data_IF_549690313256
#
_entry.id   IF_549690313256
#
_cell.length_a   1.000
_cell.length_b   1.000
_cell.length_c   1.000
_cell.angle_alpha   90.00
_cell.angle_beta   90.00
_cell.angle_gamma   90.00
#
_symmetry.space_group_name_H-M   'P 1'
#
loop_
_entity.id
_entity.type
_entity.pdbx_description
1 polymer ?
#
# COMPACT_ATOMS: atom_id res chain seq x y z
N UNK A 1 13.35 -72.36 36.36
CA UNK A 1 11.44 -71.68 36.95
C UNK A 1 11.43 -69.94 37.33
N UNK A 2 10.83 -69.20 36.20
CA UNK A 2 11.20 -67.85 36.59
C UNK A 2 9.91 -67.33 36.62
N UNK A 3 9.29 -66.80 37.94
CA UNK A 3 8.37 -66.45 38.45
C UNK A 3 8.30 -65.02 37.52
N UNK A 4 6.86 -64.82 37.32
CA UNK A 4 6.48 -63.67 36.89
C UNK A 4 5.56 -62.50 37.83
N UNK A 5 6.42 -61.50 38.11
CA UNK A 5 5.10 -60.88 38.91
C UNK A 5 4.60 -59.52 38.03
N UNK A 6 3.15 -59.60 37.87
CA UNK A 6 1.92 -58.46 37.54
C UNK A 6 2.20 -57.38 38.77
N UNK A 7 2.46 -56.31 38.53
CA UNK A 7 2.20 -55.07 38.79
C UNK A 7 1.02 -54.67 38.51
N UNK A 8 -0.07 -54.54 38.92
CA UNK A 8 -1.37 -53.47 38.81
C UNK A 8 -1.49 -52.34 38.79
N UNK A 9 -1.24 -51.66 38.17
CA UNK A 9 -1.37 -50.08 38.37
C UNK A 9 -2.96 -49.33 38.18
N UNK A 10 -2.98 -49.09 39.13
CA UNK A 10 -4.23 -47.84 39.57
C UNK A 10 -4.16 -46.94 39.27
N UNK A 11 -5.23 -46.47 38.48
CA UNK A 11 -5.28 -44.87 37.75
C UNK A 11 -6.23 -44.35 38.32
N UNK A 12 -5.89 -43.54 39.21
CA UNK A 12 -6.77 -42.25 40.44
C UNK A 12 -7.28 -41.63 39.02
N UNK A 13 -8.17 -41.51 38.51
CA UNK A 13 -8.85 -40.25 38.30
C UNK A 13 -8.94 -38.92 38.57
N UNK A 14 -8.58 -37.93 38.76
CA UNK A 14 -8.36 -36.45 39.31
C UNK A 14 -8.92 -35.55 38.20
N UNK A 15 -10.16 -35.19 38.22
CA UNK A 15 -10.81 -33.82 37.91
C UNK A 15 -10.00 -32.53 38.43
N UNK A 16 -9.43 -32.04 37.26
CA UNK A 16 -9.29 -30.45 37.87
C UNK A 16 -9.75 -29.47 37.05
N UNK A 17 -10.69 -28.60 37.46
CA UNK A 17 -11.38 -27.60 36.13
C UNK A 17 -10.13 -26.88 35.56
N UNK A 18 -10.28 -26.83 34.05
CA UNK A 18 -9.13 -25.75 33.74
C UNK A 18 -9.57 -24.44 33.41
N UNK A 19 -9.17 -23.66 34.42
CA UNK A 19 -8.56 -22.28 34.16
C UNK A 19 -7.64 -22.18 33.13
N UNK A 20 -7.83 -21.54 31.85
CA UNK A 20 -7.33 -21.47 31.24
C UNK A 20 -6.81 -20.01 31.41
N UNK A 21 -5.33 -19.46 32.08
CA UNK A 21 -4.46 -18.16 32.33
C UNK A 21 -3.82 -18.56 31.27
N UNK A 22 -4.06 -17.52 30.39
CA UNK A 22 -3.05 -17.04 28.90
C UNK A 22 -1.61 -17.02 29.21
N UNK A 23 -1.39 -17.78 28.50
CA UNK A 23 0.39 -18.30 28.64
C UNK A 23 1.07 -16.73 28.50
N UNK A 24 1.71 -16.27 29.21
CA UNK A 24 2.63 -15.11 29.40
C UNK A 24 3.88 -14.96 28.26
N UNK A 25 3.62 -14.32 27.51
CA UNK A 25 4.43 -14.17 26.62
C UNK A 25 5.92 -14.19 27.09
N UNK A 26 6.51 -15.73 26.47
CA UNK A 26 8.01 -15.51 26.98
C UNK A 26 8.90 -15.04 26.27
N UNK A 27 8.97 -13.84 26.72
CA UNK A 27 10.72 -12.82 26.04
C UNK A 27 11.98 -13.47 26.14
N UNK A 28 12.28 -14.43 25.66
CA UNK A 28 13.71 -14.67 25.46
C UNK A 28 14.04 -13.65 25.86
N UNK A 29 15.88 -13.81 26.50
CA UNK A 29 16.71 -12.87 27.16
C UNK A 29 17.93 -12.70 25.91
N UNK A 30 17.45 -13.63 24.83
CA UNK A 30 18.70 -13.58 23.72
C UNK A 30 17.95 -12.85 22.24
N UNK A 31 17.27 -11.93 22.44
CA UNK A 31 17.12 -10.19 21.20
C UNK A 31 16.46 -11.53 20.11
N UNK A 32 15.67 -12.47 20.00
CA UNK A 32 14.73 -13.25 19.39
C UNK A 32 13.38 -12.48 19.01
N UNK A 33 12.70 -12.25 17.72
CA UNK A 33 11.63 -11.97 18.34
C UNK A 33 10.56 -13.20 18.37
N UNK A 34 9.48 -12.47 18.91
CA UNK A 34 8.87 -13.82 19.44
C UNK A 34 8.03 -14.60 18.31
N UNK A 35 7.74 -15.97 18.28
CA UNK A 35 7.67 -16.64 17.44
C UNK A 35 6.00 -16.75 17.70
N UNK A 36 5.06 -16.50 16.95
CA UNK A 36 3.76 -16.59 16.87
C UNK A 36 3.18 -17.88 15.93
N UNK A 37 1.83 -17.71 15.88
CA UNK A 37 1.32 -18.42 15.06
C UNK A 37 0.68 -17.39 14.33
N UNK A 38 0.39 -16.81 14.48
CA UNK A 38 -0.84 -15.20 14.04
C UNK A 38 0.39 -14.20 13.22
N UNK A 39 1.89 -14.08 13.20
CA UNK A 39 2.98 -13.41 12.74
C UNK A 39 4.32 -13.90 12.70
N UNK A 40 5.65 -13.46 11.87
CA UNK A 40 6.75 -13.72 12.53
C UNK A 40 7.31 -12.16 11.96
N UNK A 41 8.46 -11.90 12.92
CA UNK A 41 8.97 -10.99 12.77
C UNK A 41 10.58 -10.84 12.53
N UNK A 42 11.37 -9.99 12.07
CA UNK A 42 12.65 -10.25 11.14
C UNK A 42 13.35 -9.22 11.49
N UNK A 43 14.45 -9.30 12.48
CA UNK A 43 14.93 -8.09 13.06
C UNK A 43 16.69 -7.54 12.50
N UNK A 44 16.86 -6.51 12.28
CA UNK A 44 18.47 -6.03 11.58
C UNK A 44 18.37 -4.92 12.27
N UNK A 45 19.34 -4.81 13.04
CA UNK A 45 19.85 -3.54 14.22
C UNK A 45 19.57 -4.13 14.95
N UNK A 46 19.56 -2.52 15.60
CA UNK A 46 19.22 -2.60 17.34
C UNK A 46 18.07 -2.99 17.87
N UNK A 47 17.66 -3.95 18.49
CA UNK A 47 16.61 -3.99 18.98
C UNK A 47 16.12 -3.05 20.18
N UNK A 48 16.97 -1.83 20.49
CA UNK A 48 16.98 -1.08 21.48
C UNK A 48 16.36 0.32 20.11
N UNK A 49 15.03 0.67 20.78
CA UNK A 49 14.11 2.11 20.30
C UNK A 49 14.72 3.26 19.90
N UNK A 50 15.38 4.30 18.93
CA UNK A 50 15.41 5.27 19.16
C UNK A 50 14.74 6.28 18.37
N UNK A 51 14.12 6.95 18.82
CA UNK A 51 13.25 8.14 19.27
C UNK A 51 13.93 8.68 18.23
N UNK A 52 13.28 9.58 17.19
CA UNK A 52 13.64 10.50 15.70
C UNK A 52 12.27 11.45 15.44
N UNK A 53 12.54 12.02 14.89
CA UNK A 53 11.83 13.27 14.34
C UNK A 53 11.64 12.94 12.72
N UNK A 54 10.43 12.15 12.66
CA UNK A 54 10.61 11.66 11.13
C UNK A 54 10.03 12.87 10.42
N UNK A 55 10.61 13.45 8.66
CA UNK A 55 10.15 13.95 8.24
C UNK A 55 8.69 13.08 7.51
N UNK A 56 7.84 13.45 7.28
CA UNK A 56 6.54 13.24 7.08
C UNK A 56 7.11 12.54 5.27
N UNK A 57 5.83 12.12 5.01
CA UNK A 57 5.50 11.86 3.23
C UNK A 57 5.20 10.66 3.13
N UNK A 58 5.12 10.80 1.83
CA UNK A 58 4.45 8.89 1.15
C UNK A 58 5.95 8.69 -0.12
N UNK A 59 5.53 7.25 0.34
CA UNK A 59 6.79 6.51 -1.39
C UNK A 59 5.36 5.60 -2.19
N UNK A 60 5.24 6.13 -3.11
CA UNK A 60 4.41 5.14 -4.20
C UNK A 60 4.95 4.35 -4.91
N UNK A 61 5.71 3.21 -4.88
CA UNK A 61 6.21 2.67 -5.73
C UNK A 61 5.36 1.48 -6.57
N UNK A 62 5.51 1.33 -7.99
CA UNK A 62 4.76 0.76 -8.79
C UNK A 62 5.24 -0.68 -8.98
N UNK A 63 5.67 -1.07 -8.97
CA UNK A 63 5.64 -2.59 -8.41
C UNK A 63 7.54 -3.14 -9.43
N UNK A 64 7.40 -4.61 -9.36
CA UNK A 64 8.53 -5.00 -9.61
C UNK A 64 10.05 -4.78 -8.37
N UNK A 65 11.05 -4.28 -9.14
CA UNK A 65 11.98 -3.83 -8.78
C UNK A 65 11.79 -2.32 -8.07
N UNK A 66 12.08 -2.36 -6.83
CA UNK A 66 12.42 -0.85 -6.06
C UNK A 66 13.12 -0.31 -6.58
N UNK A 67 12.97 1.57 -7.02
CA UNK A 67 13.78 2.27 -7.72
C UNK A 67 14.55 2.83 -6.32
N UNK A 68 15.94 2.38 -6.41
CA UNK A 68 16.98 2.88 -5.27
C UNK A 68 17.14 4.22 -4.64
N UNK A 69 16.69 5.72 -5.64
CA UNK A 69 16.86 6.76 -4.84
C UNK A 69 15.35 7.37 -4.32
N UNK A 70 14.32 6.23 -5.32
CA UNK A 70 13.32 7.00 -4.10
C UNK A 70 13.30 5.96 -2.71
N UNK A 71 13.72 4.50 -2.62
CA UNK A 71 14.03 4.02 -1.24
C UNK A 71 14.97 4.77 -0.57
N UNK A 72 16.10 5.49 -0.87
CA UNK A 72 17.02 6.84 -0.32
C UNK A 72 15.83 7.51 0.20
N UNK A 73 14.84 8.00 -0.60
CA UNK A 73 14.26 9.32 0.18
C UNK A 73 13.49 9.02 1.30
N UNK A 74 12.68 7.67 0.56
CA UNK A 74 12.09 6.96 2.08
C UNK A 74 12.95 6.80 3.36
N UNK A 75 14.06 5.86 3.13
CA UNK A 75 14.51 5.82 4.72
C UNK A 75 15.06 6.66 5.30
N UNK A 76 15.76 8.04 4.06
CA UNK A 76 16.17 9.28 4.70
C UNK A 76 15.10 10.04 5.90
N UNK A 77 14.09 10.12 5.53
CA UNK A 77 13.37 10.57 6.12
C UNK A 77 12.87 10.26 7.72
N UNK A 78 13.60 8.61 7.62
CA UNK A 78 13.15 8.54 9.42
C UNK A 78 14.22 9.09 10.17
N UNK A 79 15.27 9.63 9.59
CA UNK A 79 16.28 10.65 10.16
C UNK A 79 16.84 9.46 10.83
N UNK A 80 17.32 8.46 10.71
CA UNK A 80 18.36 7.61 11.11
C UNK A 80 17.55 6.70 12.25
N UNK A 81 15.85 6.32 12.65
CA UNK A 81 15.12 5.88 13.59
C UNK A 81 14.97 4.22 13.19
N UNK A 82 14.10 3.78 13.48
CA UNK A 82 13.16 2.49 12.95
C UNK A 82 12.55 2.29 11.99
N UNK A 83 13.23 1.36 11.17
CA UNK A 83 11.78 1.11 9.87
C UNK A 83 11.27 -0.23 9.73
N UNK A 84 9.52 0.06 10.21
CA UNK A 84 9.28 -1.05 10.26
C UNK A 84 8.63 -1.33 8.75
N UNK A 85 8.79 -2.60 8.16
CA UNK A 85 8.32 -3.50 6.91
C UNK A 85 7.08 -4.22 7.66
N UNK A 86 5.75 -4.04 6.99
CA UNK A 86 4.64 -4.67 6.54
C UNK A 86 4.07 -5.48 5.53
N UNK A 87 3.44 -7.10 6.10
CA UNK A 87 3.56 -7.97 4.73
C UNK A 87 2.66 -8.69 4.92
N UNK A 88 1.81 -9.62 4.32
CA UNK A 88 0.72 -11.14 4.60
C UNK A 88 1.54 -12.03 4.31
N UNK A 89 2.48 -12.17 3.28
CA UNK A 89 3.69 -13.18 2.94
C UNK A 89 5.41 -12.63 2.61
N UNK A 90 6.00 -13.91 2.62
CA UNK A 90 7.22 -13.92 2.09
C UNK A 90 8.43 -14.13 3.13
N UNK A 91 8.83 -13.07 3.19
CA UNK A 91 9.97 -12.60 4.50
C UNK A 91 11.03 -11.86 4.79
N UNK A 92 12.76 -11.65 4.97
CA UNK A 92 12.86 -10.23 5.27
C UNK A 92 13.95 -9.83 4.26
N UNK A 93 13.37 -10.00 2.84
CA UNK A 93 14.11 -9.60 1.87
C UNK A 93 14.25 -8.01 2.17
N UNK A 94 13.76 -6.75 2.30
CA UNK A 94 13.50 -5.74 3.18
C UNK A 94 14.62 -5.45 4.11
N UNK A 95 15.17 -6.45 4.78
CA UNK A 95 16.28 -6.09 5.92
C UNK A 95 17.11 -5.97 5.47
N UNK A 96 18.02 -6.59 5.04
CA UNK A 96 19.75 -6.15 3.89
C UNK A 96 19.61 -4.91 3.06
N UNK A 97 18.61 -5.17 2.54
CA UNK A 97 18.63 -3.89 1.13
C UNK A 97 18.66 -2.29 2.06
N UNK A 98 17.27 -2.40 3.43
CA UNK A 98 17.04 -1.22 3.82
C UNK A 98 18.31 -0.72 3.89
N UNK A 99 18.75 -2.07 5.38
CA UNK A 99 19.76 -1.30 6.31
C UNK A 99 20.96 -1.04 5.82
N UNK A 100 21.72 -2.09 5.06
CA UNK A 100 23.18 -1.87 4.11
C UNK A 100 23.56 -1.54 2.89
N UNK A 101 22.65 -1.81 2.17
CA UNK A 101 22.63 -1.96 0.76
C UNK A 101 22.33 -0.62 -0.33
N UNK A 102 21.01 0.17 0.37
CA UNK A 102 20.96 1.56 0.18
C UNK A 102 22.26 2.58 0.89
N UNK A 103 23.49 2.08 1.48
CA UNK A 103 23.87 3.47 2.58
C UNK A 103 23.02 4.40 3.05
N UNK A 104 21.83 4.44 3.75
CA UNK A 104 21.19 5.02 4.23
C UNK A 104 21.13 4.34 6.12
N UNK A 105 21.74 5.75 6.71
CA UNK A 105 21.96 5.17 8.20
C UNK A 105 20.51 4.80 9.44
N UNK A 106 20.49 3.66 9.76
CA UNK A 106 19.31 3.55 10.52
C UNK A 106 19.09 2.62 11.39
N UNK A 107 18.71 2.80 12.84
CA UNK A 107 18.78 2.33 14.22
C UNK A 107 18.80 0.85 13.73
N UNK A 108 17.35 0.40 12.76
CA UNK A 108 16.78 -1.00 12.79
C UNK A 108 16.04 -1.02 11.62
N UNK A 109 15.85 -2.25 10.94
CA UNK A 109 14.96 -2.51 10.11
C UNK A 109 14.24 -3.57 10.45
N UNK A 110 12.74 -4.03 10.63
CA UNK A 110 12.07 -5.24 10.76
C UNK A 110 11.51 -5.21 10.16
N UNK A 111 11.17 -6.35 9.69
CA UNK A 111 10.09 -6.90 8.80
C UNK A 111 9.01 -7.99 9.76
N UNK A 112 7.54 -7.34 9.83
CA UNK A 112 6.72 -8.58 10.51
C UNK A 112 5.61 -8.74 9.07
N UNK A 113 6.11 -9.71 8.94
CA UNK A 113 4.93 -10.82 8.85
C UNK A 113 3.57 -11.02 9.21
N UNK A 114 2.54 -10.49 8.86
CA UNK A 114 1.23 -10.93 9.53
C UNK A 114 0.31 -11.99 8.76
N UNK A 115 0.17 -12.87 9.27
CA UNK A 115 -0.08 -14.24 8.43
C UNK A 115 -1.46 -14.50 8.83
N UNK A 116 -2.46 -13.72 9.53
CA UNK A 116 -4.15 -13.59 9.78
C UNK A 116 -4.80 -12.33 10.14
N UNK A 117 -6.22 -12.32 10.46
CA UNK A 117 -6.29 -11.07 10.99
C UNK A 117 -6.39 -11.04 12.68
N UNK A 118 -5.52 -12.28 13.42
CA UNK A 118 -5.23 -12.75 14.93
C UNK A 118 -4.43 -11.96 15.18
N UNK A 119 -3.08 -11.60 14.16
CA UNK A 119 -2.55 -10.96 14.64
C UNK A 119 -2.67 -9.42 14.72
N UNK A 120 -3.58 -8.91 14.16
CA UNK A 120 -4.19 -7.33 14.75
C UNK A 120 -4.76 -7.49 16.05
N UNK A 121 -4.14 -7.93 17.18
CA UNK A 121 -4.26 -8.21 18.61
C UNK A 121 -3.33 -8.14 19.41
N UNK A 122 -2.04 -8.42 18.44
CA UNK A 122 -0.47 -8.76 18.80
C UNK A 122 -0.26 -7.40 19.68
N UNK A 123 0.31 -7.55 20.70
CA UNK A 123 0.78 -6.45 21.49
C UNK A 123 2.09 -6.09 21.36
N UNK A 124 3.22 -6.74 20.77
CA UNK A 124 4.24 -6.69 19.87
C UNK A 124 4.30 -6.35 18.86
N UNK A 125 3.00 -6.30 17.49
CA UNK A 125 2.87 -5.61 16.42
C UNK A 125 2.19 -3.91 16.94
N UNK A 126 1.69 -3.88 17.90
CA UNK A 126 1.56 -2.68 18.25
C UNK A 126 2.44 -1.66 18.50
N UNK A 127 3.23 -2.06 19.55
CA UNK A 127 4.88 -1.56 19.97
C UNK A 127 5.62 -1.23 18.80
N UNK A 128 5.58 -2.08 17.70
CA UNK A 128 6.51 -1.75 16.63
C UNK A 128 5.88 -0.51 15.42
N UNK A 129 4.64 -0.57 15.48
CA UNK A 129 4.10 0.21 14.72
C UNK A 129 3.98 1.51 15.98
N UNK A 130 4.05 1.50 16.89
CA UNK A 130 3.78 2.84 18.03
C UNK A 130 5.15 3.53 17.56
N UNK A 131 6.52 2.50 17.45
CA UNK A 131 7.73 2.91 17.70
C UNK A 131 8.30 3.71 16.24
N UNK A 132 7.66 3.06 15.01
CA UNK A 132 8.64 2.81 13.47
C UNK A 132 8.60 4.80 13.52
N UNK A 133 9.61 5.33 13.15
CA UNK A 133 9.68 6.25 12.42
C UNK A 133 9.50 6.26 10.59
N UNK A 134 9.69 5.22 10.14
CA UNK A 134 9.12 4.94 9.01
C UNK A 134 8.22 3.72 8.78
N UNK A 135 7.15 3.23 8.02
CA UNK A 135 6.18 2.05 7.69
C UNK A 135 6.58 2.23 5.90
N UNK A 136 6.69 0.78 5.70
CA UNK A 136 6.52 -0.01 4.28
C UNK A 136 5.37 -0.87 3.99
N UNK A 137 5.14 -0.88 3.06
CA UNK A 137 4.19 -1.81 2.87
C UNK A 137 4.69 -2.52 1.30
N UNK A 138 5.01 -4.04 1.84
CA UNK A 138 5.13 -4.70 0.85
C UNK A 138 4.53 -4.77 0.08
N UNK A 139 4.75 -5.71 -1.60
CA UNK A 139 3.88 -6.28 -2.19
C UNK A 139 3.69 -7.67 -2.16
N UNK A 140 2.05 -7.81 -2.49
CA UNK A 140 1.89 -9.15 -2.22
C UNK A 140 0.20 -9.03 -2.31
N UNK A 141 -0.95 -9.59 -1.89
CA UNK A 141 -2.16 -9.77 -2.06
C UNK A 141 -2.73 -8.14 -1.41
N UNK A 142 -3.17 -6.95 -2.15
CA UNK A 142 -3.88 -6.31 -1.33
C UNK A 142 -5.23 -7.16 -0.53
N UNK A 143 -5.49 -7.75 -0.32
CA UNK A 143 -7.25 -7.84 0.15
C UNK A 143 -6.42 -9.20 1.39
N UNK A 144 -5.29 -9.08 1.34
CA UNK A 144 -4.73 -10.06 2.34
C UNK A 144 -4.56 -8.39 3.78
N UNK A 145 -4.04 -7.28 3.08
CA UNK A 145 -3.68 -6.50 4.10
C UNK A 145 -5.27 -5.94 4.19
N UNK A 146 -5.81 -6.08 3.45
CA UNK A 146 -7.51 -5.27 3.71
C UNK A 146 -8.36 -6.02 4.82
N UNK A 147 -8.51 -7.22 4.64
CA UNK A 147 -9.12 -8.09 5.45
C UNK A 147 -8.41 -8.73 6.86
N UNK A 148 -7.11 -8.36 7.07
CA UNK A 148 -6.21 -8.56 8.03
C UNK A 148 -6.43 -7.22 8.90
N UNK A 149 -6.27 -5.94 8.47
CA UNK A 149 -5.49 -4.68 9.15
C UNK A 149 -7.13 -4.21 9.20
N UNK A 150 -7.73 -3.76 7.99
CA UNK A 150 -8.71 -2.58 8.49
C UNK A 150 -10.05 -2.72 9.50
N UNK A 151 -10.36 -1.94 9.89
CA UNK A 151 -11.04 -1.32 11.06
C UNK A 151 -10.31 -2.27 12.11
N UNK A 152 -9.01 -2.51 12.12
CA UNK A 152 -8.36 -2.94 13.36
C UNK A 152 -7.46 -2.31 14.13
N UNK A 153 -6.64 -2.87 15.77
CA UNK A 153 -5.69 -1.50 16.10
C UNK A 153 -4.44 -1.11 15.02
N UNK A 154 -4.20 -1.91 14.14
CA UNK A 154 -3.21 -2.15 13.47
C UNK A 154 -3.52 -1.07 12.46
N UNK A 155 -4.76 -0.59 12.23
CA UNK A 155 -4.41 0.29 10.54
C UNK A 155 -4.99 1.75 11.84
N UNK A 156 -5.07 1.77 12.69
CA UNK A 156 -5.67 2.80 14.04
C UNK A 156 -3.99 2.98 14.31
N UNK A 157 -3.08 2.84 14.59
CA UNK A 157 -2.02 2.95 15.06
C UNK A 157 -1.15 3.65 13.63
N UNK A 158 -1.29 2.69 12.55
CA UNK A 158 -0.67 3.19 11.48
C UNK A 158 -1.41 5.11 11.28
N UNK A 159 -2.59 5.25 11.18
CA UNK A 159 -3.02 6.20 10.94
C UNK A 159 -2.97 7.13 12.35
N UNK A 160 -2.62 6.84 13.66
CA UNK A 160 -2.14 7.57 14.55
C UNK A 160 -0.79 8.18 14.09
N UNK A 161 -0.14 7.32 13.91
CA UNK A 161 1.45 7.23 13.22
C UNK A 161 1.88 8.27 12.36
N UNK A 162 0.87 8.41 11.30
CA UNK A 162 0.94 9.53 10.32
C UNK A 162 0.48 10.50 11.08
N UNK A 163 -1.02 11.16 11.27
CA UNK A 163 -1.05 12.08 12.06
C UNK A 163 -0.58 12.94 12.73
N UNK A 164 0.03 11.81 14.06
CA UNK A 164 0.46 12.89 15.28
C UNK A 164 2.15 12.71 15.00
N UNK A 165 3.03 11.81 14.35
CA UNK A 165 3.72 11.85 14.22
C UNK A 165 4.75 11.83 13.22
N UNK A 166 3.90 12.17 12.19
CA UNK A 166 4.40 12.79 10.95
C UNK A 166 5.41 11.47 10.17
N UNK A 167 5.15 10.31 10.57
CA UNK A 167 6.05 9.08 10.01
C UNK A 167 5.93 9.75 8.31
N UNK A 168 6.98 8.91 7.69
CA UNK A 168 7.17 8.44 6.60
C UNK A 168 6.84 7.22 6.33
N UNK A 169 5.30 6.96 5.63
CA UNK A 169 5.02 5.84 4.64
C UNK A 169 5.31 5.82 3.38
N UNK A 170 4.88 4.56 2.86
CA UNK A 170 5.55 4.07 1.31
C UNK A 170 4.96 2.36 1.44
N UNK A 171 5.07 2.11 0.19
CA UNK A 171 4.40 0.57 -0.16
C UNK A 171 4.72 0.44 -2.18
N UNK A 172 5.00 -0.83 -2.21
CA UNK A 172 5.25 -1.27 -3.29
C UNK A 172 3.81 -1.75 -3.92
N UNK A 173 3.45 -2.18 -5.39
CA UNK A 173 2.33 -3.13 -5.59
C UNK A 173 1.28 -2.49 -5.16
N UNK A 174 0.79 -4.01 -4.66
CA UNK A 174 -0.43 -4.20 -3.00
C UNK A 174 -0.01 -2.93 -2.07
N UNK A 175 1.21 -2.76 -1.49
CA UNK A 175 1.35 -1.83 -0.93
C UNK A 175 1.00 -0.07 -1.16
N UNK A 176 1.50 -0.18 -2.12
CA UNK A 176 0.88 1.27 -3.18
C UNK A 176 -0.26 1.28 -3.01
N UNK A 177 -1.05 0.07 -3.46
CA UNK A 177 -2.61 0.37 -3.97
C UNK A 177 -3.38 -0.15 -2.62
N UNK A 178 -2.97 0.38 -1.27
CA UNK A 178 -3.85 0.44 -0.38
C UNK A 178 -3.70 2.16 0.18
N UNK A 179 -3.20 2.73 -0.33
CA UNK A 179 -2.57 3.85 0.02
C UNK A 179 -3.57 5.01 -0.29
N UNK A 180 -4.80 4.97 -1.31
CA UNK A 180 -5.12 5.86 -1.75
C UNK A 180 -6.79 5.73 -0.81
N UNK A 181 -7.25 7.40 -0.11
CA UNK A 181 -8.50 7.09 0.33
C UNK A 181 -9.38 6.37 -0.36
N UNK A 182 -9.55 6.26 -2.04
CA UNK A 182 -9.97 5.18 -2.10
C UNK A 182 -8.87 4.24 -3.09
N UNK A 183 -9.58 2.86 -2.80
CA UNK A 183 -8.55 1.88 -3.20
C UNK A 183 -9.25 0.46 -4.34
N UNK A 184 -8.35 0.23 -4.73
CA UNK A 184 -8.60 -0.93 -5.87
C UNK A 184 -8.99 -2.37 -4.77
N UNK A 185 -9.60 -3.09 -3.90
CA UNK A 185 -9.82 -4.04 -2.65
C UNK A 185 -9.22 -5.22 -3.19
N UNK A 186 -9.64 -5.57 -4.40
CA UNK A 186 -9.36 -6.74 -4.87
C UNK A 186 -9.99 -8.36 -4.62
N UNK A 187 -11.12 -7.98 -3.52
CA UNK A 187 -11.79 -9.06 -2.67
C UNK A 187 -12.06 -10.35 -3.92
N UNK A 188 -12.43 -10.26 -4.86
CA UNK A 188 -12.92 -11.00 -6.02
C UNK A 188 -11.88 -11.12 -7.10
N UNK A 189 -10.52 -11.07 -6.78
CA UNK A 189 -9.85 -11.20 -7.57
C UNK A 189 -9.23 -10.15 -8.71
N UNK A 190 -8.56 -9.84 -9.64
CA UNK A 190 -7.63 -9.13 -10.28
C UNK A 190 -8.94 -8.73 -11.19
N UNK A 191 -9.11 -7.25 -12.13
CA UNK A 191 -10.05 -7.43 -12.75
C UNK A 191 -8.97 -6.33 -14.06
N UNK A 192 -8.72 -6.92 -15.39
CA UNK A 192 -8.33 -6.25 -16.28
C UNK A 192 -8.79 -5.08 -16.98
N UNK A 193 -8.42 -4.38 -17.43
CA UNK A 193 -8.59 -3.18 -18.05
C UNK A 193 -10.16 -3.26 -19.05
N UNK A 194 -9.62 -4.46 -19.61
CA UNK A 194 -10.58 -4.98 -20.75
C UNK A 194 -12.10 -5.10 -20.09
N UNK A 195 -11.87 -6.06 -18.94
CA UNK A 195 -13.05 -6.58 -18.15
C UNK A 195 -13.91 -5.41 -17.70
N UNK A 196 -13.40 -4.24 -17.11
CA UNK A 196 -13.78 -3.23 -15.87
C UNK A 196 -14.11 -2.38 -17.37
N UNK A 197 -13.79 -1.73 -18.38
CA UNK A 197 -14.40 -1.34 -19.55
C UNK A 197 -15.58 -1.86 -20.17
N UNK A 198 -15.76 -2.69 -20.81
CA UNK A 198 -17.24 -3.49 -20.79
C UNK A 198 -18.13 -3.65 -20.39
N UNK A 199 -17.74 -3.81 -18.83
CA UNK A 199 -18.66 -3.81 -17.47
C UNK A 199 -18.17 -3.75 -16.31
N UNK A 200 -18.57 -1.80 -16.08
CA UNK A 200 -18.19 -1.18 -15.37
C UNK A 200 -18.77 -1.74 -13.85
N UNK A 201 -19.65 -2.55 -14.05
CA UNK A 201 -20.41 -3.25 -12.58
C UNK A 201 -20.52 -4.59 -12.57
N UNK A 202 -18.30 -5.12 -13.02
CA UNK A 202 -18.28 -6.91 -13.50
C UNK A 202 -18.16 -6.70 -11.43
N UNK A 203 -18.44 -8.04 -11.29
CA UNK A 203 -18.66 -8.28 -9.81
C UNK A 203 -16.73 -8.39 -9.14
N UNK A 204 -15.88 -8.39 -10.10
CA UNK A 204 -14.14 -7.75 -10.02
C UNK A 204 -13.97 -6.49 -9.43
N UNK A 205 -14.78 -5.44 -10.02
CA UNK A 205 -14.80 -4.39 -10.36
C UNK A 205 -14.85 -3.72 -8.54
N UNK A 206 -13.97 -3.56 -7.29
CA UNK A 206 -14.04 -3.77 -5.91
C UNK A 206 -13.65 -2.53 -5.57
N UNK A 207 -13.96 -1.54 -5.99
CA UNK A 207 -13.68 0.08 -5.17
C UNK A 207 -14.47 -0.13 -3.71
N UNK A 208 -13.24 -0.12 -2.68
CA UNK A 208 -13.69 0.71 -1.57
C UNK A 208 -13.05 1.83 -0.84
N UNK A 209 -13.53 2.33 -0.08
CA UNK A 209 -12.76 3.62 0.20
C UNK A 209 -12.97 4.41 1.70
N UNK A 210 -12.29 4.95 2.59
CA UNK A 210 -12.15 5.91 3.80
C UNK A 210 -12.11 5.62 5.46
N UNK A 211 -12.02 4.05 5.05
CA UNK A 211 -11.95 3.29 6.36
C UNK A 211 -11.05 2.05 6.65
N UNK A 212 -9.68 2.43 5.52
CA UNK A 212 -8.26 1.90 5.87
C UNK A 212 -6.65 3.08 6.22
N UNK A 213 -6.25 3.16 5.41
CA UNK A 213 -5.16 3.97 5.40
C UNK A 213 -5.66 5.50 4.81
N UNK A 214 -5.42 6.46 5.74
CA UNK A 214 -5.26 8.19 5.69
C UNK A 214 -3.95 8.78 6.06
N UNK A 215 -4.30 9.17 5.01
CA UNK A 215 -3.05 10.18 4.11
C UNK A 215 -3.58 11.31 3.58
N UNK A 216 -3.30 12.57 3.84
CA UNK A 216 -3.97 13.47 3.55
C UNK A 216 -4.00 13.97 2.18
N UNK A 217 -3.10 13.88 1.66
CA UNK A 217 -3.07 13.86 0.04
C UNK A 217 -3.68 13.38 -0.68
N UNK A 218 -3.92 12.13 0.03
CA UNK A 218 -4.31 11.05 -1.10
C UNK A 218 -5.87 10.37 -1.03
N UNK A 219 -6.42 11.62 0.57
CA UNK A 219 -7.69 11.30 1.06
C UNK A 219 -8.98 11.14 -0.24
N UNK A 220 -8.44 11.58 -1.55
CA UNK A 220 -9.47 11.84 -2.71
C UNK A 220 -9.08 11.26 -3.62
N UNK A 221 -8.38 10.63 -3.78
CA UNK A 221 -7.36 9.75 -4.35
C UNK A 221 -7.33 8.07 -4.82
N UNK A 222 -7.44 7.47 -5.70
CA UNK A 222 -7.59 6.16 -6.21
C UNK A 222 -5.81 5.97 -6.93
N UNK A 223 -5.31 4.99 -6.28
CA UNK A 223 -3.49 4.45 -6.43
C UNK A 223 -4.01 3.05 -7.53
N UNK A 224 -3.08 2.66 -8.68
CA UNK A 224 -3.21 1.99 -8.85
C UNK A 224 -1.43 2.02 -9.44
N UNK A 225 -1.43 0.77 -9.85
CA UNK A 225 0.48 0.20 -9.47
C UNK A 225 0.86 -0.98 -11.17
N UNK A 226 1.81 -1.19 -11.19
CA UNK A 226 2.12 -1.93 -12.32
C UNK A 226 1.53 -1.53 -13.41
N UNK A 227 1.43 -0.53 -13.94
CA UNK A 227 0.33 0.73 -14.84
C UNK A 227 0.63 0.27 -16.52
N UNK A 228 1.28 -0.29 -16.71
CA UNK A 228 2.39 -0.62 -18.30
C UNK A 228 2.05 -2.26 -18.37
N UNK A 229 2.00 -3.10 -17.12
CA UNK A 229 1.95 -4.63 -17.14
C UNK A 229 1.31 -5.21 -16.12
N UNK A 230 0.20 -5.77 -16.88
CA UNK A 230 -0.53 -5.34 -18.46
C UNK A 230 -1.23 -4.04 -18.01
N UNK A 231 -1.18 -3.56 -19.19
CA UNK A 231 -1.91 -2.30 -18.98
C UNK A 231 -3.05 -2.04 -18.26
N UNK A 232 -3.23 -0.86 -17.88
CA UNK A 232 -4.32 -0.68 -16.52
C UNK A 232 -4.95 0.93 -16.17
N UNK A 233 -4.54 1.18 -17.27
CA UNK A 233 -5.19 2.76 -17.13
C UNK A 233 -6.86 2.70 -17.52
N UNK A 234 -7.35 1.23 -17.92
CA UNK A 234 -8.88 1.45 -18.60
C UNK A 234 -9.50 0.98 -17.46
N UNK A 235 -8.61 0.22 -16.40
CA UNK A 235 -9.27 -0.23 -14.99
C UNK A 235 -9.55 0.73 -14.18
N UNK A 236 -9.04 1.77 -13.70
CA UNK A 236 -8.42 2.90 -13.04
C UNK A 236 -9.77 3.79 -13.74
N UNK A 237 -9.43 4.20 -14.39
CA UNK A 237 -10.58 5.14 -15.40
C UNK A 237 -12.04 4.51 -15.07
N UNK A 238 -11.98 3.28 -14.99
CA UNK A 238 -13.17 2.66 -14.92
C UNK A 238 -13.97 2.54 -13.25
N UNK A 239 -12.43 2.51 -12.35
CA UNK A 239 -12.92 2.88 -11.24
C UNK A 239 -13.22 4.11 -10.57
N UNK A 240 -12.93 5.07 -11.19
CA UNK A 240 -12.89 6.85 -11.10
C UNK A 240 -14.38 6.99 -11.95
N UNK A 241 -14.84 6.44 -13.01
CA UNK A 241 -16.28 6.82 -13.31
C UNK A 241 -17.45 5.81 -12.66
N UNK A 242 -17.19 4.56 -11.78
CA UNK A 242 -17.86 4.41 -11.12
C UNK A 242 -18.07 4.78 -9.46
N UNK A 243 -16.84 5.35 -8.92
CA UNK A 243 -16.96 6.41 -7.52
C UNK A 243 -18.05 7.83 -8.29
N UNK A 244 -17.75 8.18 -9.13
CA UNK A 244 -18.46 9.55 -9.67
C UNK A 244 -20.26 9.44 -9.74
N UNK A 245 -20.40 8.05 -11.01
CA UNK A 245 -21.57 7.62 -10.97
C UNK A 245 -22.74 7.22 -9.67
N UNK A 246 -21.58 6.30 -8.74
CA UNK A 246 -22.27 6.14 -7.33
C UNK A 246 -22.48 7.01 -6.43
N UNK A 247 -21.64 7.61 -6.13
CA UNK A 247 -21.68 8.77 -5.03
C UNK A 247 -21.26 10.30 -5.28
N UNK A 248 -21.29 10.79 -6.27
CA UNK A 248 -21.62 11.99 -7.44
C UNK A 248 -20.06 12.15 -6.52
N UNK A 249 -19.02 11.90 -6.28
CA UNK A 249 -17.40 12.37 -5.90
C UNK A 249 -16.47 12.15 -7.16
N UNK A 250 -16.12 13.17 -7.18
CA UNK A 250 -14.70 12.89 -8.35
C UNK A 250 -13.72 13.36 -7.20
N UNK A 251 -13.57 11.39 -7.60
CA UNK A 251 -12.57 11.14 -7.35
C UNK A 251 -10.76 11.51 -8.34
N UNK A 252 -9.70 11.46 -7.78
CA UNK A 252 -8.79 11.43 -8.21
C UNK A 252 -7.49 10.02 -8.60
N UNK A 253 -6.44 10.17 -9.62
CA UNK A 253 -5.62 8.78 -9.97
C UNK A 253 -4.49 8.95 -9.70
N UNK A 254 -4.06 8.17 -9.26
CA UNK A 254 -2.07 8.21 -8.93
C UNK A 254 -2.39 6.40 -9.83
N UNK A 255 -0.83 6.91 -10.75
CA UNK A 255 -0.29 5.54 -10.96
C UNK A 255 1.09 5.32 -10.94
N UNK A 256 1.95 4.64 -11.43
CA UNK A 256 2.80 4.58 -11.96
C UNK A 256 3.25 2.80 -13.17
N UNK A 257 4.31 2.97 -13.41
CA UNK A 257 4.71 1.95 -14.27
C UNK A 257 5.59 1.08 -12.99
N UNK A 258 6.17 -0.29 -13.69
CA UNK A 258 6.83 -0.85 -13.17
C UNK A 258 8.21 -0.21 -12.49
N UNK A 259 9.21 0.10 -11.62
CA UNK A 259 10.19 0.34 -11.51
C UNK A 259 10.08 1.83 -11.38
N UNK A 260 8.80 2.55 -11.18
CA UNK A 260 8.54 4.00 -11.12
C UNK A 260 8.20 4.10 -9.86
N UNK A 261 8.58 5.19 -9.01
CA UNK A 261 8.15 5.89 -7.69
C UNK A 261 7.70 7.17 -7.69
N UNK A 262 6.55 7.16 -7.19
CA UNK A 262 6.14 8.57 -6.85
C UNK A 262 6.55 8.88 -5.60
N UNK A 263 7.55 9.92 -5.29
CA UNK A 263 7.71 10.39 -3.87
C UNK A 263 6.80 11.82 -3.66
N UNK A 264 5.84 11.87 -2.79
CA UNK A 264 5.17 13.47 -2.16
C UNK A 264 5.94 13.43 -0.48
N UNK A 265 6.20 14.81 -0.91
CA UNK A 265 6.50 15.31 0.29
C UNK A 265 5.26 15.55 1.43
N UNK A 266 5.90 16.60 2.69
CA UNK A 266 4.58 16.94 3.56
C UNK A 266 4.23 18.08 2.93
N UNK A 267 4.98 18.55 2.27
CA UNK A 267 4.40 19.80 1.37
C UNK A 267 3.63 19.55 0.81
N UNK A 268 3.22 18.68 -0.11
CA UNK A 268 2.29 17.38 -0.94
C UNK A 268 3.28 18.12 -2.69
N UNK A 269 4.40 17.83 -2.76
CA UNK A 269 5.12 18.38 -3.61
C UNK A 269 5.22 16.79 -4.37
N UNK A 270 4.93 15.88 -5.55
CA UNK A 270 5.38 14.69 -5.92
C UNK A 270 6.50 14.85 -6.69
N UNK A 271 7.09 13.78 -6.53
CA UNK A 271 8.77 13.54 -7.63
C UNK A 271 8.62 12.35 -8.42
N UNK A 272 8.97 12.06 -8.64
CA UNK A 272 8.88 11.04 -9.71
C UNK A 272 10.22 10.21 -10.09
N UNK A 273 10.48 9.54 -9.85
CA UNK A 273 11.60 8.76 -9.85
C UNK A 273 11.54 7.17 -10.68
N UNK A 274 12.68 6.74 -11.29
CA UNK A 274 12.94 6.39 -12.87
C UNK A 274 13.99 5.83 -13.33
N UNK A 275 14.26 5.26 -14.29
CA UNK A 275 15.11 5.24 -15.27
C UNK A 275 15.48 6.03 -16.48
N UNK A 276 14.37 6.57 -16.71
CA UNK A 276 13.65 7.51 -17.82
C UNK A 276 15.39 8.48 -18.08
N UNK A 277 16.37 8.50 -19.64
CA UNK A 277 15.48 7.41 -20.76
C UNK A 277 16.03 6.18 -21.19
N UNK A 278 16.94 5.57 -20.51
CA UNK A 278 16.80 3.68 -20.61
C UNK A 278 15.76 3.20 -20.45
N UNK A 279 15.13 3.45 -19.80
CA UNK A 279 13.63 2.36 -19.23
C UNK A 279 12.92 3.50 -19.30
N UNK A 280 11.43 3.32 -20.39
CA UNK A 280 10.60 3.93 -20.19
C UNK A 280 9.25 4.61 -18.77
N UNK A 281 10.09 4.47 -18.23
CA UNK A 281 9.24 4.57 -16.82
C UNK A 281 8.27 5.91 -16.58
N UNK A 282 7.31 5.59 -16.03
CA UNK A 282 5.90 6.77 -15.98
C UNK A 282 5.48 6.63 -14.99
N UNK A 283 4.80 7.83 -14.48
CA UNK A 283 4.08 8.13 -13.57
C UNK A 283 2.78 9.18 -14.35
N UNK A 284 1.80 9.50 -13.68
CA UNK A 284 0.21 9.45 -13.83
C UNK A 284 -0.48 10.47 -12.69
N UNK A 285 -0.92 11.50 -13.20
CA UNK A 285 -1.47 12.10 -12.49
C UNK A 285 -3.02 12.44 -12.98
N UNK A 286 -4.17 11.88 -12.46
CA UNK A 286 -5.41 11.70 -13.29
C UNK A 286 -6.71 12.24 -12.83
N UNK A 287 -7.56 13.02 -13.29
CA UNK A 287 -8.70 13.79 -12.64
C UNK A 287 -9.31 14.08 -14.03
N UNK A 288 -11.09 14.12 -13.14
CA UNK A 288 -11.71 14.28 -14.21
C UNK A 288 -11.32 15.95 -15.07
N UNK A 289 -11.95 15.99 -16.43
CA UNK A 289 -11.13 17.71 -16.75
C UNK A 289 -12.02 18.57 -15.77
N UNK A 290 -11.07 19.70 -15.35
CA UNK A 290 -11.83 20.64 -14.18
C UNK A 290 -12.11 21.87 -15.41
N UNK A 291 -12.16 21.59 -16.32
CA UNK A 291 -12.62 22.80 -17.36
C UNK A 291 -13.91 22.58 -17.97
N UNK A 292 -14.65 21.04 -17.27
CA UNK A 292 -15.76 20.79 -17.50
C UNK A 292 -17.02 21.05 -16.85
N UNK A 293 -18.66 21.50 -17.46
CA UNK A 293 -19.83 21.68 -16.62
C UNK A 293 -20.00 20.27 -16.48
N UNK A 294 -20.31 19.40 -17.33
CA UNK A 294 -20.93 18.27 -17.16
C UNK A 294 -19.84 17.12 -16.59
N UNK A 295 -19.84 16.27 -16.19
CA UNK A 295 -18.69 15.36 -15.78
C UNK A 295 -18.80 14.12 -15.56
N UNK A 296 -20.15 13.87 -15.34
CA UNK A 296 -20.48 12.49 -15.54
C UNK A 296 -20.70 11.72 -16.52
N UNK A 297 -20.33 10.27 -16.72
CA UNK A 297 -20.58 9.22 -17.98
C UNK A 297 -21.53 9.26 -18.97
N UNK A 298 -21.30 9.57 -20.09
CA UNK A 298 -22.64 9.04 -20.90
C UNK A 298 -23.02 7.88 -20.67
N UNK A 299 -22.47 6.88 -20.25
CA UNK A 299 -23.30 5.53 -20.03
C UNK A 299 -22.29 4.97 -18.83
N UNK A 300 -22.48 4.47 -17.75
CA UNK A 300 -21.93 3.93 -16.65
C UNK A 300 -23.26 3.14 -15.64
N UNK A 301 -23.09 1.86 -16.77
CA UNK A 301 -24.34 0.94 -16.27
C UNK A 301 -23.95 -0.76 -16.09
N UNK A 302 -24.76 -1.35 -15.19
CA UNK A 302 -24.32 -2.67 -15.51
C UNK A 302 -24.51 -3.35 -16.39
N UNK A 303 -23.87 -4.01 -17.10
CA UNK A 303 -23.24 -4.89 -18.39
C UNK A 303 -23.56 -4.39 -19.56
N UNK A 304 -23.43 -2.94 -19.46
CA UNK A 304 -22.95 -2.33 -20.72
C UNK A 304 -21.46 -1.71 -20.76
N UNK A 305 -20.70 -1.36 -21.94
CA UNK A 305 -19.55 -0.78 -21.96
C UNK A 305 -19.77 0.54 -21.65
N UNK A 306 -18.12 1.03 -20.78
CA UNK A 306 -18.35 2.47 -20.32
C UNK A 306 -18.23 3.50 -21.68
N UNK A 307 -19.26 4.26 -21.26
CA UNK A 307 -18.91 5.64 -22.46
C UNK A 307 -18.53 7.07 -21.42
N UNK A 308 -17.54 7.44 -21.17
CA UNK A 308 -17.27 8.51 -20.57
C UNK A 308 -16.57 9.33 -21.85
N UNK A 309 -17.08 9.85 -22.65
CA UNK A 309 -16.06 10.65 -24.18
C UNK A 309 -16.09 12.43 -24.06
N UNK A 310 -17.66 12.50 -23.63
CA UNK A 310 -17.24 14.29 -23.31
C UNK A 310 -16.88 14.74 -24.53
N UNK A 311 -16.96 14.97 -25.57
CA UNK A 311 -15.92 15.30 -26.32
C UNK A 311 -14.86 15.12 -26.99
N UNK A 312 -14.35 13.97 -26.40
CA UNK A 312 -12.64 13.95 -26.15
C UNK A 312 -12.08 14.26 -24.88
N UNK A 313 -12.59 14.52 -23.85
CA UNK A 313 -12.05 16.09 -22.61
C UNK A 313 -12.29 15.24 -21.79
N UNK A 314 -12.74 14.14 -21.58
CA UNK A 314 -13.59 13.63 -20.27
C UNK A 314 -12.53 13.60 -18.78
N UNK A 315 -11.29 13.41 -19.46
CA UNK A 315 -10.18 13.45 -18.26
C UNK A 315 -8.96 14.12 -18.76
N UNK A 316 -8.48 14.48 -17.92
CA UNK A 316 -7.46 15.20 -17.91
C UNK A 316 -6.16 14.68 -17.03
N UNK A 317 -4.73 13.99 -17.76
CA UNK A 317 -4.09 13.36 -17.14
C UNK A 317 -2.73 14.06 -17.02
N UNK A 318 -1.52 14.24 -16.21
CA UNK A 318 -0.26 14.71 -16.08
C UNK A 318 0.58 13.80 -16.21
N UNK A 319 1.24 13.51 -17.06
CA UNK A 319 2.02 12.89 -17.99
C UNK A 319 3.07 12.57 -17.62
N UNK A 320 4.17 11.87 -16.41
CA UNK A 320 5.80 12.52 -16.32
C UNK A 320 6.46 11.02 -16.52
N UNK A 321 7.33 11.46 -16.92
CA UNK A 321 8.43 10.31 -16.78
C UNK A 321 9.69 10.23 -15.79
N UNK A 322 9.78 9.34 -15.37
CA UNK A 322 10.44 9.16 -13.65
C UNK A 322 12.13 8.98 -14.40
N UNK A 323 12.92 9.63 -13.36
CA UNK A 323 14.19 10.29 -13.98
C UNK A 323 15.22 9.32 -12.90
N UNK A 324 16.45 9.42 -12.58
CA UNK A 324 17.05 8.63 -11.75
C UNK A 324 17.08 10.27 -10.15
N UNK A 325 16.84 11.27 -11.12
CA UNK A 325 17.19 12.07 -9.55
C UNK A 325 15.78 12.73 -9.63
N UNK A 326 14.72 12.49 -9.70
CA UNK A 326 13.57 12.54 -9.39
C UNK A 326 13.11 14.28 -9.71
N UNK A 327 13.44 14.43 -10.72
CA UNK A 327 13.53 15.80 -10.99
C UNK A 327 12.48 16.71 -11.43
N UNK A 328 11.10 15.90 -11.66
CA UNK A 328 9.76 16.19 -12.55
C UNK A 328 9.31 16.39 -11.39
N UNK A 329 8.68 17.26 -11.69
CA UNK A 329 7.31 16.76 -9.93
C UNK A 329 5.66 17.31 -10.76
N UNK A 330 4.99 16.90 -9.33
CA UNK A 330 3.76 17.59 -9.75
C UNK A 330 3.17 18.04 -7.89
N UNK A 331 2.42 19.31 -8.51
CA UNK A 331 1.96 19.58 -7.17
C UNK A 331 0.32 19.01 -6.50
N UNK A 332 0.04 18.12 -5.37
CA UNK A 332 -1.26 17.39 -5.02
C UNK A 332 -2.36 18.96 -4.63
N UNK A 333 -1.50 19.85 -4.14
CA UNK A 333 -2.46 20.91 -3.59
C UNK A 333 -3.63 21.52 -4.81
N UNK A 334 -2.91 21.82 -6.02
CA UNK A 334 -3.67 22.83 -6.58
C UNK A 334 -3.96 21.49 -8.00
N UNK A 335 -3.67 20.19 -8.03
CA UNK A 335 -3.65 19.16 -9.36
C UNK A 335 -3.63 20.06 -10.73
N UNK A 336 -2.69 21.03 -10.76
CA UNK A 336 -2.71 21.75 -12.23
C UNK A 336 -0.89 22.02 -12.00
N UNK A 337 -0.35 22.08 -11.59
CA UNK A 337 1.00 22.33 -11.47
C UNK A 337 1.86 21.47 -11.03
N UNK A 338 3.22 20.70 -12.36
CA UNK A 338 3.80 20.41 -12.74
C UNK A 338 5.50 21.10 -13.50
N UNK A 339 5.99 20.01 -13.41
CA UNK A 339 6.99 20.41 -14.30
C UNK A 339 7.50 18.50 -14.78
N UNK A 340 8.33 19.28 -15.52
CA UNK A 340 9.18 17.70 -17.18
C UNK A 340 8.24 16.72 -17.51
N UNK A 341 6.87 17.17 -17.16
CA UNK A 341 5.57 16.31 -18.07
C UNK A 341 4.80 16.97 -18.96
N UNK A 342 3.88 16.52 -19.28
CA UNK A 342 2.87 16.46 -20.12
C UNK A 342 1.32 16.32 -19.68
N UNK A 343 0.54 17.44 -20.14
CA UNK A 343 -1.00 17.04 -20.44
C UNK A 343 -1.58 16.57 -21.83
N UNK A 344 -2.30 15.51 -21.10
CA UNK A 344 -3.26 14.63 -21.91
C UNK A 344 -4.83 14.27 -22.05
N UNK A 345 -5.31 14.64 -22.84
CA UNK A 345 -6.71 14.18 -22.56
C UNK A 345 -7.03 12.66 -22.63
N UNK A 346 -7.71 12.20 -21.95
CA UNK A 346 -8.24 10.61 -22.21
C UNK A 346 -9.87 10.76 -22.07
N UNK A 347 -10.23 9.75 -22.88
CA UNK A 347 -11.72 9.53 -22.89
C UNK A 347 -12.12 8.25 -22.80
N UNK A 348 -13.32 7.41 -22.63
CA UNK A 348 -13.76 6.30 -23.32
C UNK A 348 -15.18 6.11 -23.57
N UNK A 349 -14.85 5.63 -25.19
CA UNK A 349 -15.37 5.62 -26.07
C UNK A 349 -16.41 3.60 -26.36
N UNK A 350 -17.64 3.54 -25.76
CA UNK A 350 -18.27 2.21 -26.04
C UNK A 350 -17.24 1.10 -25.51
N UNK A 351 -16.40 1.36 -24.31
CA UNK A 351 -15.57 0.44 -23.64
C UNK A 351 -14.18 0.57 -24.03
N UNK A 352 -13.80 1.54 -24.98
CA UNK A 352 -12.36 1.70 -25.48
C UNK A 352 -11.96 2.65 -24.53
N UNK A 353 -11.15 2.79 -24.03
CA UNK A 353 -9.86 3.98 -23.81
C UNK A 353 -9.06 4.46 -24.92
N UNK A 354 -9.49 5.59 -25.07
CA UNK A 354 -8.73 6.93 -25.84
C UNK A 354 -7.58 7.42 -25.09
N UNK A 355 -6.01 7.29 -25.19
CA UNK A 355 -5.04 8.09 -24.22
C UNK A 355 -3.97 8.45 -25.28
#
# INVERSE_FOLDING_TARGET
>A
MKKLIILLSVALYACSSSDENPNPIQVDEDNNPPVSQSFTSFLTGKSTDLVTSPDGGVCLMGGSTENDQAMKWFLERANGGDVLVLRATGGDGYNSYFFSELGVTLNSVETIVVKNAEASTEDYIHQKIKNAEAIWFAGGDQWDYISYWRNTPIATLINDAISNRNIVIGGTSAGMAIQGGYYFSAKNGTVTSSTALNNPYDTDVTVESDDFIKNEFLSNVITDTHYDNPDRKGRQVTFMARVLKDSGVQIKGIACDENTAICIDDNGIASVYGQYPDYDDNAYFIQVNPELITVEPENCAPNTPLTWNLDGNAISVYHIKGTEDGNATFDLNDWTTGTGGTWENWYVDNGALID
#
